data_IF_728974361094
#
_entry.id   IF_728974361094
#
_cell.length_a   1.000
_cell.length_b   1.000
_cell.length_c   1.000
_cell.angle_alpha   90.00
_cell.angle_beta   90.00
_cell.angle_gamma   90.00
#
_symmetry.space_group_name_H-M   'P 1'
#
loop_
_entity.id
_entity.type
_entity.pdbx_description
1 polymer ?
#
# COMPACT_ATOMS: atom_id res chain seq x y z
N UNK A 1 21.15 16.42 -9.42
CA UNK A 1 19.98 16.94 -10.74
C UNK A 1 18.72 16.22 -10.22
N UNK A 2 17.59 16.72 -11.05
CA UNK A 2 16.76 16.14 -10.52
C UNK A 2 16.17 15.33 -11.57
N UNK A 3 15.82 13.97 -11.14
CA UNK A 3 15.12 12.95 -11.89
C UNK A 3 14.07 13.54 -12.99
N UNK A 4 13.83 13.41 -14.20
CA UNK A 4 12.79 13.41 -15.19
C UNK A 4 12.01 12.49 -15.72
N UNK A 5 10.58 12.22 -16.07
CA UNK A 5 10.26 11.56 -16.39
C UNK A 5 10.34 11.33 -17.87
N UNK A 6 10.42 10.01 -18.26
CA UNK A 6 10.59 9.47 -19.85
C UNK A 6 9.46 9.31 -20.19
N UNK A 7 9.13 10.33 -21.15
CA UNK A 7 7.93 10.39 -22.15
C UNK A 7 7.87 9.24 -22.99
N UNK A 8 6.81 8.77 -23.45
CA UNK A 8 6.69 7.76 -24.46
C UNK A 8 7.25 7.92 -25.73
N UNK A 9 8.18 6.96 -25.58
CA UNK A 9 9.23 7.08 -26.97
C UNK A 9 10.32 8.21 -26.94
N UNK A 10 10.48 8.19 -25.60
CA UNK A 10 11.36 8.79 -25.46
C UNK A 10 12.81 8.20 -24.89
N UNK A 11 14.17 8.55 -24.98
CA UNK A 11 14.95 7.89 -24.57
C UNK A 11 15.30 8.33 -22.80
N UNK A 12 15.83 7.40 -21.99
CA UNK A 12 15.67 8.01 -20.77
C UNK A 12 17.91 8.54 -20.27
N UNK A 13 17.37 9.96 -20.23
CA UNK A 13 18.35 10.46 -20.07
C UNK A 13 18.52 10.82 -18.54
N UNK A 14 18.07 10.21 -17.49
CA UNK A 14 18.27 10.58 -16.25
C UNK A 14 19.71 9.72 -15.88
N UNK A 15 20.22 9.96 -14.87
CA UNK A 15 21.66 9.34 -13.80
C UNK A 15 20.99 9.34 -12.23
N UNK A 16 20.07 8.13 -12.84
CA UNK A 16 19.58 7.50 -10.87
C UNK A 16 20.97 7.35 -10.50
N UNK A 17 21.81 6.76 -10.96
CA UNK A 17 23.27 6.33 -9.77
C UNK A 17 24.02 7.33 -9.01
N UNK A 18 23.71 8.96 -10.22
CA UNK A 18 24.19 10.29 -9.66
C UNK A 18 23.22 10.55 -8.25
N UNK A 19 22.17 10.84 -8.86
CA UNK A 19 20.90 11.38 -7.82
C UNK A 19 21.12 10.73 -6.65
N UNK A 20 21.23 9.21 -6.83
CA UNK A 20 21.38 8.71 -5.46
C UNK A 20 22.90 9.14 -4.33
N UNK A 21 23.77 9.16 -5.11
CA UNK A 21 25.14 9.95 -3.92
C UNK A 21 24.47 10.81 -3.72
N UNK A 22 24.42 11.82 -4.52
CA UNK A 22 23.73 13.02 -4.41
C UNK A 22 22.81 12.89 -2.96
N UNK A 23 21.87 12.18 -2.99
CA UNK A 23 21.10 11.84 -1.61
C UNK A 23 22.03 10.81 -0.31
N UNK A 24 23.23 10.75 -1.04
CA UNK A 24 24.15 10.10 0.47
C UNK A 24 24.01 8.59 0.07
N UNK A 25 23.52 7.75 -0.83
CA UNK A 25 23.69 6.52 -1.07
C UNK A 25 25.09 6.14 -1.72
N UNK A 26 25.95 6.19 -1.42
CA UNK A 26 27.31 5.77 -1.85
C UNK A 26 27.65 4.50 -1.60
N UNK A 27 27.72 3.80 -0.94
CA UNK A 27 27.59 2.57 -0.27
C UNK A 27 26.45 1.60 0.02
N UNK A 28 25.67 1.47 -1.27
CA UNK A 28 24.26 0.59 -1.40
C UNK A 28 25.18 -0.66 -1.80
N UNK A 29 24.67 -1.75 -1.22
CA UNK A 29 25.24 -3.23 -1.53
C UNK A 29 24.43 -3.24 -3.31
N UNK A 30 25.49 -3.91 -4.37
CA UNK A 30 25.62 -3.48 -5.71
C UNK A 30 23.67 -4.28 -6.11
N UNK A 31 23.53 -4.60 -5.02
CA UNK A 31 22.27 -5.89 -5.91
C UNK A 31 21.00 -4.65 -5.68
N UNK A 32 21.21 -4.95 -4.52
CA UNK A 32 19.87 -3.31 -3.86
C UNK A 32 20.19 -2.40 -4.46
N UNK A 33 21.33 -1.56 -5.08
CA UNK A 33 21.49 -0.27 -6.21
C UNK A 33 21.02 -0.29 -7.36
N UNK A 34 21.30 -1.70 -7.93
CA UNK A 34 20.36 -1.96 -9.33
C UNK A 34 18.68 -2.14 -8.99
N UNK A 35 18.49 -2.96 -8.07
CA UNK A 35 16.81 -2.77 -7.59
C UNK A 35 16.08 -1.35 -7.47
N UNK A 36 16.97 -0.71 -6.52
CA UNK A 36 16.26 0.94 -6.57
C UNK A 36 16.65 1.80 -7.99
N UNK A 37 17.39 1.20 -9.03
CA UNK A 37 17.77 2.15 -10.00
C UNK A 37 16.48 1.86 -10.83
N UNK A 38 16.28 0.15 -10.52
CA UNK A 38 15.14 -0.54 -11.56
C UNK A 38 13.64 -0.16 -11.62
N UNK A 39 13.68 0.18 -10.28
CA UNK A 39 12.24 0.75 -9.56
C UNK A 39 11.94 2.08 -9.76
N UNK A 40 13.26 3.28 -9.57
CA UNK A 40 13.26 4.38 -9.94
C UNK A 40 12.76 4.46 -11.11
N UNK A 41 13.26 3.75 -12.26
CA UNK A 41 13.51 4.35 -13.94
C UNK A 41 12.48 3.48 -14.19
N UNK A 42 11.42 2.37 -13.58
CA UNK A 42 10.08 2.02 -13.52
C UNK A 42 8.92 3.20 -13.70
N UNK A 43 9.51 4.33 -12.26
CA UNK A 43 8.12 4.79 -12.17
C UNK A 43 8.72 6.29 -12.90
N UNK A 44 9.93 6.52 -13.65
CA UNK A 44 10.48 7.68 -14.58
C UNK A 44 9.71 7.39 -15.84
N UNK A 45 9.07 6.10 -15.91
CA UNK A 45 8.65 5.66 -17.54
C UNK A 45 6.87 5.91 -17.58
N UNK A 46 6.56 6.83 -18.21
CA UNK A 46 5.43 7.20 -18.68
C UNK A 46 4.55 5.95 -19.52
N UNK A 47 5.13 4.94 -20.18
CA UNK A 47 4.53 4.13 -21.05
C UNK A 47 4.16 2.82 -19.96
N UNK A 48 5.13 2.29 -18.98
CA UNK A 48 5.29 1.21 -18.52
C UNK A 48 4.10 1.81 -17.18
N UNK A 49 4.16 3.07 -16.47
CA UNK A 49 3.40 3.00 -15.87
C UNK A 49 1.87 3.46 -16.33
N UNK A 50 1.77 3.92 -17.08
CA UNK A 50 0.09 3.60 -17.81
C UNK A 50 -0.38 2.49 -18.24
N UNK A 51 0.26 1.26 -18.74
CA UNK A 51 0.40 0.07 -19.03
C UNK A 51 -0.12 -0.99 -17.51
N UNK A 52 0.73 -0.72 -16.81
CA UNK A 52 0.20 -1.08 -15.20
C UNK A 52 -0.59 -0.28 -14.51
N UNK A 53 -1.41 0.74 -15.02
CA UNK A 53 -2.10 1.50 -14.20
C UNK A 53 -3.53 0.51 -15.17
N UNK A 54 -3.24 0.44 -16.25
CA UNK A 54 -4.83 -0.16 -17.34
C UNK A 54 -4.56 -1.12 -16.61
N UNK A 55 -4.22 -2.39 -16.46
CA UNK A 55 -4.13 -3.46 -16.04
C UNK A 55 -4.90 -3.47 -14.46
N UNK A 56 -4.26 -2.57 -13.80
CA UNK A 56 -5.16 -2.45 -12.08
C UNK A 56 -6.60 -2.39 -12.65
N UNK A 57 -6.72 -1.23 -13.15
CA UNK A 57 -8.28 -0.96 -13.67
C UNK A 57 -8.95 -1.99 -13.91
N UNK A 58 -8.43 -2.28 -15.06
CA UNK A 58 -9.53 -4.07 -15.30
C UNK A 58 -9.24 -4.84 -14.68
N UNK A 59 -8.11 -5.25 -13.99
CA UNK A 59 -8.37 -6.60 -12.37
C UNK A 59 -9.17 -5.89 -11.46
N UNK A 60 -9.44 -4.97 -10.97
CA UNK A 60 -9.81 -4.27 -9.92
C UNK A 60 -11.78 -4.46 -10.57
N UNK A 61 -11.97 -3.95 -11.42
CA UNK A 61 -13.57 -4.22 -12.52
C UNK A 61 -13.71 -5.24 -12.15
N UNK A 62 -13.08 -6.54 -13.00
CA UNK A 62 -13.17 -7.23 -12.63
C UNK A 62 -13.39 -7.98 -11.86
N UNK A 63 -13.01 -8.27 -10.77
CA UNK A 63 -13.10 -8.72 -9.41
C UNK A 63 -14.29 -8.21 -8.26
N UNK A 64 -14.51 -6.69 -8.92
CA UNK A 64 -16.01 -6.46 -8.62
C UNK A 64 -16.96 -6.08 -9.01
N UNK A 65 -17.11 -6.88 -10.45
CA UNK A 65 -17.89 -7.72 -11.04
C UNK A 65 -18.64 -9.12 -10.27
N UNK A 66 -17.47 -9.99 -9.81
CA UNK A 66 -18.12 -11.55 -9.36
C UNK A 66 -18.94 -10.79 -8.24
N UNK A 67 -18.83 -9.84 -6.86
CA UNK A 67 -20.09 -9.75 -5.75
C UNK A 67 -19.65 -8.88 -5.27
N UNK A 68 -19.29 -7.77 -6.18
CA UNK A 68 -19.50 -6.32 -5.57
C UNK A 68 -17.97 -5.41 -4.59
N UNK A 69 -17.67 -6.31 -4.68
CA UNK A 69 -15.88 -6.75 -3.89
C UNK A 69 -15.65 -5.43 -3.35
N UNK A 70 -14.85 -4.69 -2.34
CA UNK A 70 -14.54 -3.33 -2.40
C UNK A 70 -12.69 -3.55 -2.76
N UNK A 71 -11.96 -1.75 -2.66
CA UNK A 71 -10.76 -2.35 -3.21
C UNK A 71 -10.13 -2.59 -1.72
N UNK A 72 -10.04 -2.85 -0.86
CA UNK A 72 -9.63 -3.29 0.13
C UNK A 72 -9.55 -4.78 -0.37
N UNK A 73 -11.01 -5.56 0.15
CA UNK A 73 -11.16 -6.55 -0.76
C UNK A 73 -10.25 -7.28 -1.58
N UNK A 74 -10.19 -6.12 -2.69
CA UNK A 74 -9.10 -7.00 -3.74
C UNK A 74 -7.63 -6.81 -3.37
N UNK A 75 -7.38 -5.89 -2.52
CA UNK A 75 -6.09 -5.81 -1.80
C UNK A 75 -5.40 -7.03 -1.30
N UNK A 76 -6.77 -7.65 0.24
CA UNK A 76 -6.19 -8.24 0.37
C UNK A 76 -6.00 -9.88 -0.18
N UNK A 77 -6.63 -9.82 -1.29
CA UNK A 77 -6.87 -11.43 -2.07
C UNK A 77 -5.52 -11.23 -2.94
N UNK A 78 -5.15 -10.59 -3.19
CA UNK A 78 -3.92 -9.99 -4.47
C UNK A 78 -2.87 -10.18 -3.62
N UNK A 79 -3.02 -9.14 -2.26
CA UNK A 79 -1.75 -9.31 -1.59
C UNK A 79 -1.43 -10.65 -0.96
N UNK A 80 -2.19 -11.53 -0.59
CA UNK A 80 -2.17 -12.77 0.05
C UNK A 80 -1.64 -13.77 -1.10
N UNK A 81 -1.67 -13.66 -2.17
CA UNK A 81 -0.82 -14.25 -3.42
C UNK A 81 0.42 -13.72 -3.73
N UNK A 82 0.34 -12.28 -3.28
CA UNK A 82 1.53 -11.62 -3.75
C UNK A 82 2.88 -11.50 -2.72
N UNK A 83 2.51 -12.39 -1.65
CA UNK A 83 3.23 -12.40 -0.70
C UNK A 83 2.99 -11.14 0.77
N UNK A 84 2.51 -10.36 0.21
CA UNK A 84 1.87 -9.18 1.24
C UNK A 84 0.77 -9.47 2.19
N UNK A 85 0.62 -8.99 2.70
CA UNK A 85 0.10 -9.22 4.47
C UNK A 85 0.49 -10.64 5.09
N UNK A 86 1.25 -11.02 4.84
CA UNK A 86 1.94 -12.10 5.65
C UNK A 86 3.14 -11.75 6.95
N UNK A 87 2.69 -10.97 7.82
CA UNK A 87 3.74 -11.19 8.40
C UNK A 87 4.28 -12.36 9.31
N UNK A 88 5.22 -12.05 9.44
CA UNK A 88 6.34 -12.69 9.75
C UNK A 88 7.01 -12.42 11.20
N UNK A 89 7.04 -11.18 11.76
CA UNK A 89 7.69 -10.61 12.95
C UNK A 89 6.16 -11.34 14.04
N UNK A 90 6.88 -11.73 15.25
CA UNK A 90 6.26 -11.43 16.29
C UNK A 90 6.22 -10.76 17.68
N UNK A 91 7.19 -9.29 17.68
CA UNK A 91 7.68 -8.84 18.62
C UNK A 91 6.86 -7.15 17.66
N UNK A 92 5.97 -6.33 19.01
CA UNK A 92 5.74 -5.30 18.62
C UNK A 92 6.67 -4.56 20.06
N UNK A 93 7.21 -3.27 20.31
CA UNK A 93 7.70 -2.66 21.16
C UNK A 93 6.68 -2.19 22.39
N UNK A 94 7.22 -2.12 23.29
CA UNK A 94 6.37 -2.17 24.77
C UNK A 94 5.83 -0.20 24.85
N UNK A 95 6.55 0.49 23.47
CA UNK A 95 6.04 1.67 23.45
C UNK A 95 4.62 1.71 22.75
N UNK A 96 4.30 0.76 22.25
CA UNK A 96 2.91 0.95 21.68
C UNK A 96 1.92 0.00 22.40
N UNK A 97 0.61 0.04 22.39
CA UNK A 97 -0.69 -0.07 22.78
C UNK A 97 -0.98 -1.08 21.99
N UNK A 98 -1.50 -2.26 21.89
CA UNK A 98 -2.37 -3.48 21.13
C UNK A 98 -3.83 -3.49 21.57
N UNK A 99 -3.94 -4.00 20.91
CA UNK A 99 -5.78 -4.71 21.05
C UNK A 99 -5.61 -5.84 21.80
N UNK A 100 -6.36 -6.18 22.74
CA UNK A 100 -6.69 -7.56 24.11
C UNK A 100 -6.00 -8.84 22.41
N UNK A 101 -5.22 -9.38 23.41
CA UNK A 101 -4.83 -10.85 22.50
C UNK A 101 -4.60 -10.64 20.91
N UNK A 102 -3.65 -9.51 20.95
CA UNK A 102 -3.13 -9.07 19.66
C UNK A 102 -2.29 -10.32 18.78
N UNK A 103 -2.90 -10.40 17.42
CA UNK A 103 -1.94 -11.13 16.69
C UNK A 103 -2.23 -10.31 15.23
N UNK A 104 -1.07 -10.22 14.68
CA UNK A 104 -0.78 -9.68 12.97
C UNK A 104 -1.64 -10.06 12.64
N UNK A 105 -2.83 -9.44 11.71
CA UNK A 105 -3.54 -9.81 11.29
C UNK A 105 -3.56 -9.75 9.49
N UNK A 106 -4.11 -10.79 9.03
CA UNK A 106 -3.63 -11.26 7.46
C UNK A 106 -4.22 -10.58 6.36
N UNK A 107 -4.21 -9.12 6.40
CA UNK A 107 -5.15 -8.58 5.58
C UNK A 107 -4.84 -7.01 6.12
N UNK A 108 -5.19 -6.11 5.21
CA UNK A 108 -4.64 -4.72 4.86
C UNK A 108 -4.58 -3.81 6.26
N UNK A 109 -4.11 -3.24 6.97
CA UNK A 109 -4.47 -1.96 7.61
C UNK A 109 -4.89 -0.69 6.95
N UNK A 110 -5.49 -0.19 7.65
CA UNK A 110 -5.81 1.28 7.93
C UNK A 110 -5.18 2.03 8.36
N UNK A 111 -4.54 3.24 7.25
CA UNK A 111 -3.44 3.96 8.50
C UNK A 111 -4.27 5.32 9.14
N UNK A 112 -4.04 5.47 10.31
CA UNK A 112 -4.39 6.93 11.15
C UNK A 112 -3.14 7.50 11.81
N UNK A 113 -3.26 8.49 11.32
CA UNK A 113 -2.41 9.91 11.86
C UNK A 113 -0.97 9.82 10.87
N UNK A 114 0.21 10.21 10.73
CA UNK A 114 1.35 10.21 10.61
C UNK A 114 2.03 8.86 11.57
N UNK A 115 2.59 7.79 11.31
CA UNK A 115 2.92 6.35 11.57
C UNK A 115 4.39 7.51 12.20
N UNK A 116 4.44 6.82 13.06
CA UNK A 116 6.28 6.86 13.54
C UNK A 116 7.03 6.31 12.86
N UNK A 117 8.55 6.45 12.42
CA UNK A 117 9.06 5.68 11.74
C UNK A 117 9.77 4.53 12.01
N UNK A 118 9.79 3.88 13.58
CA UNK A 118 9.17 2.33 13.87
C UNK A 118 7.88 1.83 13.18
N UNK A 119 6.88 2.41 13.71
CA UNK A 119 5.84 1.73 13.51
C UNK A 119 5.66 1.62 11.92
N UNK A 120 6.27 2.49 11.16
CA UNK A 120 6.11 2.92 9.56
C UNK A 120 7.09 1.63 9.01
N UNK A 121 8.55 1.48 9.31
CA UNK A 121 9.52 0.40 9.25
C UNK A 121 9.59 -0.52 9.78
N UNK A 122 9.40 -0.87 10.98
CA UNK A 122 10.03 -1.84 11.68
C UNK A 122 8.09 -3.03 11.49
N UNK A 123 7.04 -2.27 12.01
CA UNK A 123 5.81 -2.79 11.68
C UNK A 123 5.03 -2.98 10.23
N UNK A 124 5.00 -1.58 9.56
CA UNK A 124 3.80 -1.96 8.39
C UNK A 124 4.97 -2.55 7.03
N UNK A 125 5.88 -1.89 6.70
CA UNK A 125 6.55 -2.47 5.66
C UNK A 125 7.61 -3.68 5.54
N UNK A 126 8.50 -3.49 6.88
CA UNK A 126 9.13 -4.86 7.78
C UNK A 126 8.05 -5.92 7.68
N UNK A 127 6.92 -6.23 7.88
CA UNK A 127 6.19 -7.11 7.63
C UNK A 127 5.63 -7.47 6.37
N UNK A 128 5.55 -6.36 5.37
CA UNK A 128 4.79 -6.98 4.06
C UNK A 128 4.04 -6.55 3.75
N UNK A 129 3.25 -5.25 4.88
CA UNK A 129 2.10 -5.03 4.86
C UNK A 129 1.80 -4.32 3.67
N UNK A 130 0.31 -4.10 2.92
CA UNK A 130 -0.18 -2.78 1.85
C UNK A 130 -0.99 -2.20 3.12
N UNK A 131 -1.04 -1.10 2.34
CA UNK A 131 -1.57 0.15 2.97
C UNK A 131 -3.02 1.27 2.89
N UNK A 132 -3.81 1.07 3.09
CA UNK A 132 -4.83 2.08 3.20
C UNK A 132 -4.56 3.56 3.49
N UNK A 133 -3.91 4.55 2.91
CA UNK A 133 -3.37 6.04 3.33
C UNK A 133 -4.52 6.56 3.49
N UNK A 134 -5.43 6.72 4.19
CA UNK A 134 -6.43 7.53 4.22
C UNK A 134 -6.18 8.97 5.03
N UNK A 135 -5.05 8.36 5.45
CA UNK A 135 -4.53 9.52 6.35
C UNK A 135 -4.01 10.91 5.50
N UNK A 136 -3.40 10.72 4.37
CA UNK A 136 -2.54 11.37 3.37
C UNK A 136 -3.92 12.51 2.59
N UNK A 137 -5.13 12.35 2.64
CA UNK A 137 -5.98 12.96 1.94
C UNK A 137 -6.25 12.72 0.15
N UNK A 138 -7.54 13.13 -0.04
CA UNK A 138 -7.76 12.39 -1.71
C UNK A 138 -6.80 12.92 -2.65
N UNK A 139 -6.17 14.17 -2.17
CA UNK A 139 -5.13 14.36 -3.27
C UNK A 139 -4.07 13.09 -3.57
N UNK A 140 -3.85 12.82 -2.47
CA UNK A 140 -2.98 11.36 -2.19
C UNK A 140 -3.39 9.92 -2.91
N UNK A 141 -4.75 10.12 -2.85
CA UNK A 141 -5.59 9.08 -2.61
C UNK A 141 -4.91 7.77 -1.63
N UNK A 142 -6.17 7.21 -1.16
CA UNK A 142 -6.43 6.48 -0.21
C UNK A 142 -5.16 4.71 -0.80
N UNK A 143 -5.37 4.46 -1.65
CA UNK A 143 -4.68 3.52 -1.92
C UNK A 143 -3.64 3.78 -2.94
N UNK A 144 -2.39 4.82 -3.25
CA UNK A 144 -1.43 5.20 -3.81
C UNK A 144 -0.24 4.26 -4.17
N UNK A 145 0.18 4.20 -2.76
CA UNK A 145 1.19 3.11 -2.34
C UNK A 145 0.85 1.71 -2.92
N UNK A 146 -0.13 1.63 -2.16
CA UNK A 146 -0.65 -0.43 -2.93
C UNK A 146 -0.74 -0.32 -4.39
N UNK A 147 -1.17 0.78 -5.00
CA UNK A 147 -0.91 0.89 -6.49
C UNK A 147 0.42 0.45 -6.99
N UNK A 148 1.19 1.32 -6.18
CA UNK A 148 2.54 1.16 -6.66
C UNK A 148 3.10 0.17 -6.79
N UNK A 149 2.84 -0.76 -6.12
CA UNK A 149 2.80 -1.63 -5.30
C UNK A 149 2.66 -2.90 -6.16
N UNK A 150 1.29 -2.82 -6.58
CA UNK A 150 0.90 -3.55 -7.56
C UNK A 150 1.51 -3.61 -8.97
N UNK A 151 1.65 -2.36 -9.45
CA UNK A 151 2.65 -1.57 -10.76
C UNK A 151 3.93 -2.72 -11.09
N UNK A 152 4.37 -2.51 -10.42
CA UNK A 152 5.84 -3.48 -9.98
C UNK A 152 5.49 -4.78 -9.80
N UNK A 153 5.13 -5.51 -9.09
CA UNK A 153 4.55 -6.95 -8.86
C UNK A 153 4.52 -7.41 -10.24
N UNK A 154 2.99 -6.60 -10.83
CA UNK A 154 2.66 -7.04 -12.07
C UNK A 154 3.68 -6.85 -13.24
N UNK A 155 4.77 -5.69 -13.22
CA UNK A 155 5.65 -6.18 -13.98
C UNK A 155 6.44 -7.09 -14.34
N UNK A 156 7.32 -7.10 -12.81
CA UNK A 156 7.94 -8.15 -12.49
C UNK A 156 7.55 -9.38 -12.65
N UNK A 157 5.97 -10.05 -12.66
CA UNK A 157 5.97 -11.17 -12.88
C UNK A 157 5.94 -11.30 -14.69
N UNK A 158 5.72 -9.91 -15.40
CA UNK A 158 5.54 -10.22 -16.69
C UNK A 158 6.83 -10.35 -17.06
N UNK A 159 8.34 -10.41 -16.47
CA UNK A 159 9.56 -10.19 -16.75
C UNK A 159 10.11 -8.38 -17.64
N UNK A 160 9.17 -7.74 -17.37
CA UNK A 160 9.31 -6.47 -17.95
C UNK A 160 10.06 -5.62 -16.63
N UNK A 161 9.90 -5.75 -14.99
CA UNK A 161 10.53 -5.45 -13.95
C UNK A 161 11.57 -6.47 -14.00
N UNK A 162 13.19 -6.75 -13.64
CA UNK A 162 13.87 -7.66 -13.41
C UNK A 162 14.54 -6.80 -11.90
N UNK A 163 14.52 -7.36 -11.50
CA UNK A 163 15.18 -7.06 -9.62
C UNK A 163 15.81 -8.35 -9.01
N UNK A 164 16.92 -8.27 -8.50
CA UNK A 164 17.32 -9.57 -7.71
C UNK A 164 16.80 -10.20 -6.24
N UNK A 165 15.58 -8.97 -5.63
CA UNK A 165 15.08 -9.57 -5.14
C UNK A 165 13.49 -10.40 -5.64
N UNK A 166 13.22 -11.57 -4.69
CA UNK A 166 12.46 -12.60 -5.18
C UNK A 166 11.42 -12.17 -5.59
N UNK A 167 10.79 -11.15 -5.05
CA UNK A 167 9.23 -10.55 -4.89
C UNK A 167 9.16 -8.92 -4.64
N UNK A 168 8.54 -8.05 -5.07
CA UNK A 168 8.11 -7.03 -4.77
C UNK A 168 8.08 -6.24 -3.40
N UNK A 169 7.55 -7.65 -2.35
CA UNK A 169 7.56 -7.49 -0.82
C UNK A 169 8.93 -7.35 -0.57
N UNK A 170 9.46 -8.38 -1.08
CA UNK A 170 10.93 -8.70 -0.55
C UNK A 170 11.73 -7.20 -0.43
N UNK A 171 11.53 -6.69 -1.61
CA UNK A 171 12.36 -5.41 -2.02
C UNK A 171 11.90 -4.15 -1.08
N UNK A 172 10.63 -3.72 -0.82
CA UNK A 172 10.19 -2.99 0.18
C UNK A 172 10.90 -3.14 1.30
N UNK A 173 10.64 -4.63 1.72
CA UNK A 173 11.09 -4.84 3.12
C UNK A 173 12.71 -4.64 3.58
N UNK A 174 13.95 -4.73 2.31
CA UNK A 174 14.79 -4.72 2.30
C UNK A 174 15.18 -3.19 2.38
N UNK A 175 14.63 -2.25 1.50
CA UNK A 175 14.56 -1.04 1.69
C UNK A 175 14.35 -0.48 2.79
N UNK A 176 12.88 -0.73 3.53
CA UNK A 176 12.50 -0.43 4.44
C UNK A 176 13.59 -0.29 5.73
N UNK A 177 14.85 -1.23 5.88
CA UNK A 177 15.82 -0.98 6.58
C UNK A 177 16.89 -0.49 6.55
N UNK A 178 17.11 0.43 5.58
CA UNK A 178 18.45 1.03 4.52
C UNK A 178 18.24 2.59 5.32
N UNK A 179 18.87 3.09 6.58
CA UNK A 179 18.53 4.07 7.09
C UNK A 179 19.48 5.22 5.82
N UNK A 180 18.81 6.09 4.97
CA UNK A 180 19.21 7.20 4.61
C UNK A 180 20.33 7.87 5.49
N UNK A 181 20.64 9.36 5.38
CA UNK A 181 21.58 9.98 5.70
C UNK A 181 20.36 11.07 6.46
N UNK A 182 19.58 11.04 6.20
CA UNK A 182 18.08 11.70 6.46
C UNK A 182 17.21 11.17 6.54
N UNK A 183 16.48 11.21 7.45
CA UNK A 183 15.19 10.45 7.68
C UNK A 183 14.29 10.95 6.18
N UNK A 184 14.33 11.56 6.30
CA UNK A 184 13.18 12.45 4.60
C UNK A 184 14.01 12.17 3.48
N UNK A 185 15.21 12.13 3.75
CA UNK A 185 15.88 11.34 2.43
C UNK A 185 15.92 9.74 2.23
N UNK A 186 14.77 8.93 3.09
CA UNK A 186 14.88 7.60 2.70
C UNK A 186 14.88 6.96 1.63
N UNK A 187 14.63 5.86 1.00
CA UNK A 187 14.78 5.16 -0.14
C UNK A 187 13.02 5.08 -0.63
N UNK A 188 12.58 4.98 0.47
CA UNK A 188 11.54 5.05 1.10
C UNK A 188 10.24 6.36 -0.02
N UNK A 189 10.88 7.38 0.61
CA UNK A 189 10.68 8.87 -0.37
C UNK A 189 11.01 9.05 -1.45
N UNK A 190 12.33 8.42 -1.70
CA UNK A 190 12.94 8.80 -3.29
C UNK A 190 11.88 8.46 -4.16
N UNK A 191 11.42 6.81 -3.71
CA UNK A 191 10.88 5.89 -4.86
C UNK A 191 9.20 6.00 -4.92
N UNK A 192 8.45 6.03 -3.74
CA UNK A 192 6.98 5.81 -3.63
C UNK A 192 6.64 7.35 -2.97
N UNK A 193 6.99 7.87 -1.91
CA UNK A 193 6.39 9.26 -1.72
C UNK A 193 6.90 10.20 -1.93
N UNK A 194 7.56 10.68 -3.06
CA UNK A 194 8.42 11.66 -3.71
C UNK A 194 7.83 12.76 -3.93
N UNK A 195 8.30 14.35 -3.76
CA UNK A 195 7.54 15.35 -3.84
C UNK A 195 7.60 16.00 -5.28
N UNK A 196 8.06 14.99 -6.05
CA UNK A 196 8.57 15.68 -7.32
C UNK A 196 6.79 15.38 -8.39
N UNK A 197 6.35 16.33 -8.37
CA UNK A 197 4.52 16.30 -9.06
C UNK A 197 4.51 16.38 -10.73
N UNK A 198 6.14 15.55 -11.15
CA UNK A 198 5.53 15.03 -12.60
C UNK A 198 6.40 13.86 -12.88
N UNK A 199 6.57 12.92 -11.93
CA UNK A 199 6.92 11.82 -11.61
C UNK A 199 5.81 10.59 -11.31
N UNK A 200 5.92 9.26 -11.37
CA UNK A 200 5.14 8.43 -10.54
C UNK A 200 5.62 8.28 -9.16
N UNK A 201 7.11 8.19 -9.05
CA UNK A 201 7.47 8.33 -7.40
C UNK A 201 6.74 9.20 -6.34
N UNK A 202 6.00 9.92 -6.96
CA UNK A 202 5.25 10.95 -6.71
C UNK A 202 3.38 10.37 -6.49
N UNK A 203 2.93 9.47 -5.12
CA UNK A 203 1.41 9.28 -5.32
C UNK A 203 0.43 9.87 -5.49
N UNK A 204 0.64 11.24 -5.31
CA UNK A 204 -0.01 12.37 -6.32
C UNK A 204 -0.48 11.93 -7.62
N UNK A 205 0.46 12.08 -8.36
CA UNK A 205 0.50 11.81 -9.66
C UNK A 205 -0.16 10.31 -9.88
N UNK A 206 -0.27 9.36 -9.19
CA UNK A 206 -1.29 7.87 -9.59
C UNK A 206 -2.43 8.47 -9.76
N UNK A 207 -2.87 8.99 -8.26
CA UNK A 207 -3.99 9.01 -8.17
C UNK A 207 -4.74 10.37 -8.87
N UNK A 208 -4.09 11.21 -9.62
CA UNK A 208 -4.01 12.11 -10.32
C UNK A 208 -4.81 11.42 -12.02
N UNK A 209 -4.02 11.03 -12.54
CA UNK A 209 -3.97 9.73 -13.28
C UNK A 209 -5.49 9.47 -13.43
N UNK A 210 -5.26 8.39 -12.41
CA UNK A 210 -6.56 6.77 -11.87
C UNK A 210 -8.24 7.94 -11.97
N UNK A 211 -8.02 9.02 -11.54
CA UNK A 211 -9.20 10.36 -11.69
C UNK A 211 -9.15 10.49 -12.83
N UNK A 212 -8.56 10.84 -13.57
CA UNK A 212 -8.27 12.31 -14.98
C UNK A 212 -9.13 10.62 -16.07
N UNK A 213 -8.60 11.72 -17.53
CA UNK A 213 -10.08 10.57 -18.64
C UNK A 213 -8.94 10.13 -19.34
N UNK A 214 -7.75 9.94 -18.95
CA UNK A 214 -6.79 9.18 -19.81
C UNK A 214 -6.89 7.60 -20.30
N UNK A 215 -7.85 7.12 -20.11
CA UNK A 215 -8.50 5.86 -20.52
C UNK A 215 -9.81 5.92 -19.94
N UNK A 216 -10.57 5.44 -21.61
CA UNK A 216 -12.05 5.72 -21.97
C UNK A 216 -12.97 4.94 -21.18
N UNK A 217 -12.18 3.45 -21.33
CA UNK A 217 -12.76 2.24 -20.79
C UNK A 217 -13.80 2.75 -19.67
N UNK A 218 -15.12 1.48 -19.73
CA UNK A 218 -15.99 1.24 -18.58
C UNK A 218 -15.64 1.50 -17.17
N UNK A 219 -14.21 0.06 -17.45
CA UNK A 219 -13.25 0.06 -15.95
C UNK A 219 -12.66 1.11 -15.26
N UNK A 220 -12.23 2.45 -16.28
CA UNK A 220 -11.54 3.27 -15.79
C UNK A 220 -12.60 4.44 -14.99
N UNK A 221 -14.29 4.36 -16.01
CA UNK A 221 -15.17 5.29 -15.32
C UNK A 221 -15.03 4.95 -13.66
N UNK A 222 -15.95 3.82 -13.62
CA UNK A 222 -16.03 2.94 -12.64
C UNK A 222 -14.87 3.19 -11.45
N UNK A 223 -13.71 2.87 -11.90
CA UNK A 223 -12.45 3.49 -10.48
C UNK A 223 -12.43 4.71 -10.10
N UNK A 224 -12.81 5.70 -11.10
CA UNK A 224 -12.30 7.38 -11.26
C UNK A 224 -13.36 8.01 -10.59
N UNK A 225 -14.64 7.06 -10.64
CA UNK A 225 -16.05 7.41 -10.01
C UNK A 225 -15.74 7.11 -8.31
N UNK A 226 -15.55 5.99 -8.11
CA UNK A 226 -15.61 5.67 -6.67
C UNK A 226 -14.19 6.25 -6.55
N UNK A 227 -13.20 6.93 -6.68
CA UNK A 227 -11.85 7.80 -6.01
C UNK A 227 -12.68 9.10 -5.77
N UNK A 228 -13.77 10.05 -6.72
CA UNK A 228 -14.24 10.97 -6.77
C UNK A 228 -15.14 10.98 -5.38
N UNK A 229 -15.63 9.62 -5.56
CA UNK A 229 -16.42 9.55 -3.63
C UNK A 229 -16.26 9.34 -2.62
N UNK A 230 -14.91 8.87 -2.66
CA UNK A 230 -13.71 9.19 -1.63
C UNK A 230 -13.67 10.60 -1.25
N UNK A 231 -13.26 11.22 -2.31
CA UNK A 231 -13.13 12.89 -2.01
C UNK A 231 -14.06 13.69 -1.87
N UNK A 232 -15.30 13.37 -2.20
CA UNK A 232 -16.14 13.97 -1.81
C UNK A 232 -16.84 13.35 -0.63
N UNK A 233 -16.44 12.20 -0.22
CA UNK A 233 -16.94 11.97 1.30
C UNK A 233 -16.18 12.68 2.40
N UNK A 234 -14.63 12.40 1.82
CA UNK A 234 -13.85 13.11 2.90
C UNK A 234 -14.40 14.68 2.93
N UNK A 235 -14.48 15.45 1.82
CA UNK A 235 -14.76 16.87 2.15
C UNK A 235 -15.74 17.37 2.74
N UNK A 236 -16.90 16.48 2.80
CA UNK A 236 -18.03 16.63 3.19
C UNK A 236 -17.96 16.01 4.69
N UNK A 237 -17.10 15.87 4.77
CA UNK A 237 -17.05 15.02 7.04
C UNK A 237 -16.06 16.02 7.43
N UNK A 238 -15.04 16.06 6.83
CA UNK A 238 -14.19 17.30 6.74
C UNK A 238 -14.29 18.54 6.98
N UNK A 239 -15.96 18.96 6.36
CA UNK A 239 -16.27 20.54 6.48
C UNK A 239 -16.92 20.74 7.85
N UNK A 240 -16.56 19.63 9.20
CA UNK A 240 -17.20 20.45 10.43
C UNK A 240 -15.59 19.80 11.06
N UNK A 241 -14.80 19.89 11.00
CA UNK A 241 -13.36 20.15 12.22
C UNK A 241 -12.41 20.23 10.86
N UNK A 242 -12.24 20.54 9.94
CA UNK A 242 -11.16 20.83 8.46
C UNK A 242 -9.73 20.04 8.48
N UNK A 243 -10.18 18.55 9.24
CA UNK A 243 -9.00 17.99 9.24
C UNK A 243 -9.22 16.34 9.18
N UNK A 244 -7.88 15.78 8.61
CA UNK A 244 -8.55 14.48 8.59
C UNK A 244 -8.66 13.40 10.08
N UNK A 245 -8.49 14.06 11.23
CA UNK A 245 -8.68 13.88 12.60
C UNK A 245 -9.94 13.67 12.49
N UNK A 246 -10.80 14.34 12.35
CA UNK A 246 -12.23 14.08 12.07
C UNK A 246 -13.50 13.12 11.28
N UNK A 247 -12.33 13.32 9.81
CA UNK A 247 -12.87 12.12 9.01
C UNK A 247 -12.36 10.59 9.59
N UNK A 248 -11.25 10.59 10.10
CA UNK A 248 -10.52 9.44 11.33
C UNK A 248 -12.08 8.95 12.20
N UNK A 249 -12.04 10.06 13.07
CA UNK A 249 -12.33 9.73 14.37
C UNK A 249 -14.04 9.31 14.38
N UNK A 250 -14.81 9.63 12.91
CA UNK A 250 -16.14 9.04 12.79
C UNK A 250 -15.97 7.87 12.04
N UNK A 251 -14.89 7.30 11.36
CA UNK A 251 -15.01 6.20 10.25
C UNK A 251 -14.44 5.37 10.94
N UNK A 252 -13.31 5.33 11.69
CA UNK A 252 -12.66 4.12 12.33
C UNK A 252 -12.54 4.30 13.53
N UNK A 253 -12.18 5.46 14.43
CA UNK A 253 -12.25 5.35 15.91
C UNK A 253 -13.16 5.20 17.05
N UNK A 254 -14.15 5.55 16.02
CA UNK A 254 -15.39 5.11 16.77
C UNK A 254 -15.63 3.64 16.48
N UNK A 255 -15.22 2.78 15.55
CA UNK A 255 -15.33 1.72 15.77
C UNK A 255 -14.53 0.24 16.41
N UNK A 256 -13.10 0.94 17.12
CA UNK A 256 -12.30 0.36 17.26
C UNK A 256 -12.48 -0.78 18.12
N UNK A 257 -13.20 -1.21 18.51
CA UNK A 257 -13.74 -2.63 19.13
C UNK A 257 -14.31 -3.21 18.28
N UNK A 258 -14.53 -3.12 16.74
CA UNK A 258 -14.51 -3.76 15.74
C UNK A 258 -12.70 -4.28 15.01
N UNK A 259 -11.74 -3.65 15.28
CA UNK A 259 -10.60 -3.40 14.77
C UNK A 259 -9.59 -4.18 15.94
N UNK A 260 -8.55 -4.66 15.02
CA UNK A 260 -7.25 -5.12 15.41
C UNK A 260 -6.19 -3.95 15.65
N UNK A 261 -5.34 -3.20 16.50
CA UNK A 261 -4.78 -2.47 15.98
C UNK A 261 -4.09 -2.55 17.03
N UNK A 262 -2.94 -1.24 16.59
CA UNK A 262 -1.45 -1.16 17.09
C UNK A 262 -1.23 0.50 17.15
N UNK A 263 -1.62 1.21 18.44
CA UNK A 263 -1.03 2.26 18.55
C UNK A 263 0.26 3.03 19.00
N UNK A 264 0.56 4.43 18.66
CA UNK A 264 1.30 5.01 19.17
C UNK A 264 0.75 6.01 19.65
N UNK A 265 0.64 6.09 21.48
CA UNK A 265 -0.29 7.22 22.14
C UNK A 265 -1.50 7.42 21.58
N UNK A 266 -2.13 8.53 21.45
CA UNK A 266 -3.53 8.98 20.71
C UNK A 266 -2.99 9.75 19.52
N UNK A 267 -1.79 9.34 18.89
CA UNK A 267 -1.22 10.36 18.05
C UNK A 267 -1.96 9.37 16.38
N UNK A 268 -1.19 8.36 16.35
CA UNK A 268 -1.40 7.83 15.12
C UNK A 268 -1.46 5.61 15.78
N UNK A 269 -2.02 5.14 14.37
CA UNK A 269 -2.23 3.59 14.40
C UNK A 269 -2.14 3.25 13.16
N UNK A 270 -2.02 1.85 13.28
CA UNK A 270 -2.48 0.85 12.29
C UNK A 270 -3.82 -0.16 12.79
N UNK A 271 -4.67 0.54 12.23
CA UNK A 271 -5.91 -0.38 12.11
C UNK A 271 -6.64 -1.43 11.46
N UNK A 272 -6.82 -2.51 11.76
CA UNK A 272 -7.38 -3.49 11.33
C UNK A 272 -8.92 -3.87 11.25
N UNK A 273 -9.97 -3.59 10.85
CA UNK A 273 -11.15 -4.38 10.36
C UNK A 273 -11.48 -5.52 10.07
N UNK A 274 -11.89 -6.36 10.44
CA UNK A 274 -12.46 -7.38 10.01
C UNK A 274 -13.64 -7.24 8.48
N UNK A 275 -13.59 -8.02 7.87
CA UNK A 275 -14.25 -7.78 6.60
C UNK A 275 -15.80 -8.55 6.85
N UNK A 276 -16.54 -7.46 6.38
CA UNK A 276 -18.00 -7.65 7.34
C UNK A 276 -18.86 -8.45 6.48
N UNK A 277 -18.20 -9.61 5.30
CA UNK A 277 -18.45 -10.72 4.86
C UNK A 277 -18.19 -11.94 5.24
N UNK A 278 -18.04 -12.37 6.59
CA UNK A 278 -18.52 -13.76 7.32
C UNK A 278 -19.53 -13.81 8.08
N UNK A 279 -20.24 -14.50 7.80
CA UNK A 279 -21.03 -14.99 8.36
C UNK A 279 -19.89 -16.67 8.67
N UNK A 280 -19.72 -16.38 10.26
CA UNK A 280 -18.99 -17.68 10.38
C UNK A 280 -19.94 -18.66 10.44
N UNK A 281 -19.78 -19.32 9.16
CA UNK A 281 -19.75 -20.86 8.92
C UNK A 281 -19.23 -21.36 10.24
N UNK A 282 -20.11 -21.69 11.70
CA UNK A 282 -19.86 -22.34 12.51
C UNK A 282 -19.96 -23.94 12.58
N UNK A 283 -18.16 -24.46 12.24
CA UNK A 283 -18.44 -25.53 12.22
C UNK A 283 -18.38 -26.64 13.47
N UNK A 284 -19.40 -26.47 13.89
CA UNK A 284 -20.16 -27.03 15.33
C UNK A 284 -20.18 -28.97 14.81
N UNK A 285 -19.76 -29.10 14.44
CA UNK A 285 -19.67 -30.94 14.21
C UNK A 285 -18.76 -31.03 15.39
N UNK A 286 -20.06 -31.12 16.78
CA UNK A 286 -20.39 -32.26 17.67
C UNK A 286 -19.29 -33.66 17.13
N UNK A 287 -18.42 -34.10 17.45
CA UNK A 287 -18.18 -35.76 17.33
C UNK A 287 -18.80 -35.92 18.84
N UNK A 288 -19.91 -36.78 18.07
CA UNK A 288 -20.65 -37.61 18.91
C UNK A 288 -19.90 -38.91 18.93
N UNK A 289 -19.18 -39.04 20.26
CA UNK A 289 -18.19 -40.68 20.02
C UNK A 289 -19.31 -41.15 20.33
N UNK A 290 -18.86 -42.57 19.04
CA UNK A 290 -19.23 -44.16 19.39
C UNK A 290 -18.84 -44.40 20.41
N UNK A 291 -19.45 -44.71 21.56
CA UNK A 291 -19.47 -45.20 23.08
C UNK A 291 -20.20 -46.63 22.22
N UNK A 292 -19.01 -47.44 22.37
CA UNK A 292 -19.45 -48.83 22.59
C UNK A 292 -19.39 -49.04 23.42
N UNK A 293 -20.69 -50.07 24.10
CA UNK A 293 -21.00 -50.65 25.19
C UNK A 293 -21.25 -52.19 25.28
N UNK A 294 -20.38 -53.11 25.89
CA UNK A 294 -21.53 -54.46 25.54
C UNK A 294 -22.77 -54.38 26.42
N UNK A 295 -23.39 -55.39 26.19
CA UNK A 295 -24.51 -56.43 26.66
C UNK A 295 -25.26 -57.40 25.74
#
# INVERSE_FOLDING_TARGET
MTVELIQIGKKDTNNYEQCLQDFGYTDLDKNVKEDVIAVWKFFCNEELVLRGLKKFVTAYFLFNQEEKKSLRQFFDDWGSKNHFNTPTSSEISDEFKTSPDFQYPKHTPILHGELTADLFNNVLLKNGYLAADAGAGPVHGKWAHTIQFFLLEEARKEGILQLHAQTVCQFIQTISQIKGMFESLSLWNILFDSFDDHIFTSPNNITKLLTSSWDSSEAAQFLAAKFNAFAEKFDRIAKDEQCYEGYAKQKYLSRLNESRYIFYKDKCALLWFASKNKEETGHNKAELGLGVHPF
#
